data_IF_940415163578
#
_entry.id   IF_940415163578
#
_cell.length_a   1.000
_cell.length_b   1.000
_cell.length_c   1.000
_cell.angle_alpha   90.00
_cell.angle_beta   90.00
_cell.angle_gamma   90.00
#
_symmetry.space_group_name_H-M   'P 1'
#
loop_
_entity.id
_entity.type
_entity.pdbx_description
1 polymer ?
#
# COMPACT_ATOMS: atom_id res chain seq x y z
N UNK A 1 -56.01 49.74 8.55
CA UNK A 1 -54.93 49.12 9.69
C UNK A 1 -54.37 48.05 8.81
N UNK A 2 -53.44 47.73 9.30
CA UNK A 2 -52.30 47.22 8.75
C UNK A 2 -52.54 45.52 8.21
N UNK A 3 -52.33 45.62 7.16
CA UNK A 3 -51.64 44.24 6.28
C UNK A 3 -50.84 43.26 7.49
N UNK A 4 -50.79 41.62 7.45
CA UNK A 4 -49.73 41.03 8.02
C UNK A 4 -49.82 39.79 6.90
N UNK A 5 -48.63 40.20 5.78
CA UNK A 5 -48.37 39.10 5.00
C UNK A 5 -47.41 37.64 6.10
N UNK A 6 -47.20 36.49 6.15
CA UNK A 6 -46.31 35.41 6.59
C UNK A 6 -46.06 34.99 4.60
N UNK A 7 -44.76 35.03 4.68
CA UNK A 7 -43.79 34.68 4.04
C UNK A 7 -42.96 33.61 4.34
N UNK A 8 -43.52 32.39 3.60
CA UNK A 8 -42.68 30.83 4.06
C UNK A 8 -41.81 30.80 3.13
N UNK A 9 -39.94 31.05 3.78
CA UNK A 9 -38.78 31.02 3.21
C UNK A 9 -38.61 28.96 3.19
N UNK A 10 -38.38 28.82 2.06
CA UNK A 10 -38.50 27.34 2.24
C UNK A 10 -36.75 26.86 1.81
N UNK A 11 -35.55 26.47 2.84
CA UNK A 11 -34.58 26.92 2.80
C UNK A 11 -33.76 25.18 2.15
N UNK A 12 -33.49 25.82 1.15
CA UNK A 12 -33.11 24.24 0.56
C UNK A 12 -30.94 24.19 0.75
N UNK A 13 -31.24 22.76 1.51
CA UNK A 13 -29.81 22.40 1.60
C UNK A 13 -28.91 21.95 0.49
N UNK A 14 -28.07 22.46 0.02
CA UNK A 14 -27.21 22.22 -1.13
C UNK A 14 -25.82 20.96 -0.18
N UNK A 15 -26.23 19.77 -0.89
CA UNK A 15 -25.42 18.74 -0.39
C UNK A 15 -23.91 18.99 -0.94
N UNK A 16 -22.76 19.62 -0.86
CA UNK A 16 -21.85 19.81 -1.40
C UNK A 16 -20.92 18.29 -1.35
N UNK A 17 -21.21 17.62 -2.22
CA UNK A 17 -20.09 16.32 -2.70
C UNK A 17 -18.63 16.91 -2.73
N UNK A 18 -18.01 16.65 -1.64
CA UNK A 18 -16.32 16.71 -1.90
C UNK A 18 -15.97 15.82 -2.70
N UNK A 19 -16.43 15.99 -4.08
CA UNK A 19 -15.16 14.88 -5.04
C UNK A 19 -13.58 15.46 -4.56
N UNK A 20 -12.95 14.52 -3.97
CA UNK A 20 -11.84 14.50 -3.71
C UNK A 20 -10.68 14.32 -4.84
N UNK A 21 -10.51 15.87 -5.88
CA UNK A 21 -9.29 15.59 -6.88
C UNK A 21 -8.14 14.81 -6.23
N UNK A 22 -7.93 13.42 -6.39
CA UNK A 22 -6.72 13.11 -6.57
C UNK A 22 -5.90 13.11 -8.14
N UNK A 23 -5.10 14.25 -7.67
CA UNK A 23 -4.15 14.90 -8.36
C UNK A 23 -3.01 13.71 -8.37
N UNK A 24 -3.18 12.37 -8.91
CA UNK A 24 -2.38 11.69 -9.41
C UNK A 24 -0.85 12.37 -10.13
N UNK A 25 -0.16 12.48 -8.60
CA UNK A 25 1.47 12.74 -9.22
C UNK A 25 1.88 11.85 -10.29
N UNK A 26 2.45 12.83 -11.20
CA UNK A 26 3.21 11.84 -12.21
C UNK A 26 4.63 11.55 -11.73
N UNK A 27 4.47 10.40 -10.89
CA UNK A 27 5.23 9.08 -10.52
C UNK A 27 4.81 7.67 -10.92
N UNK A 28 5.76 7.01 -10.75
CA UNK A 28 5.75 5.68 -11.48
C UNK A 28 4.19 5.32 -11.09
N UNK A 29 3.63 4.31 -11.78
CA UNK A 29 2.26 3.95 -12.13
C UNK A 29 2.86 2.11 -11.63
N UNK A 30 1.94 2.00 -10.46
CA UNK A 30 2.05 0.42 -9.97
C UNK A 30 1.09 -0.47 -10.93
N UNK A 31 1.83 -1.51 -11.55
CA UNK A 31 0.76 -2.81 -12.18
C UNK A 31 -0.23 -3.57 -11.34
N UNK A 32 -0.96 -4.01 -11.99
CA UNK A 32 -1.99 -5.33 -10.67
C UNK A 32 -1.01 -6.04 -10.34
N UNK A 33 -1.05 -6.07 -8.72
CA UNK A 33 -0.74 -6.99 -7.59
C UNK A 33 -0.86 -8.56 -8.36
N UNK A 34 0.13 -8.93 -8.25
CA UNK A 34 -0.08 -10.46 -8.27
C UNK A 34 0.06 -11.38 -6.91
N UNK A 35 -1.21 -12.00 -6.30
CA UNK A 35 -1.50 -12.27 -4.71
C UNK A 35 -1.01 -13.81 -5.14
N UNK A 36 -0.47 -14.09 -3.82
CA UNK A 36 -0.27 -15.82 -3.08
C UNK A 36 0.68 -16.24 -3.69
N UNK A 37 1.80 -15.74 -4.09
CA UNK A 37 3.19 -15.98 -4.33
C UNK A 37 4.39 -16.19 -3.70
N UNK A 38 4.28 -15.47 -2.41
CA UNK A 38 5.11 -15.46 -1.38
C UNK A 38 4.34 -15.70 -0.11
N UNK A 39 5.16 -16.44 0.62
CA UNK A 39 5.01 -16.41 1.89
C UNK A 39 4.09 -15.33 2.39
N UNK A 40 3.07 -16.25 3.43
CA UNK A 40 1.80 -15.66 4.15
C UNK A 40 2.46 -14.82 5.15
N UNK A 41 2.32 -13.74 5.46
CA UNK A 41 2.13 -12.47 6.20
C UNK A 41 0.98 -12.08 6.71
N UNK A 42 1.14 -11.38 8.22
CA UNK A 42 0.08 -11.36 8.93
C UNK A 42 -0.81 -9.96 8.44
N UNK A 43 -2.16 -10.03 8.19
CA UNK A 43 -2.85 -9.27 7.22
C UNK A 43 -3.27 -8.07 8.32
N UNK A 44 -3.58 -8.10 9.50
CA UNK A 44 -3.43 -7.70 10.77
C UNK A 44 -1.89 -6.71 11.15
N UNK A 45 -0.89 -7.28 10.95
CA UNK A 45 -0.04 -6.35 11.03
C UNK A 45 0.27 -5.93 9.47
N UNK A 46 0.21 -6.40 8.58
CA UNK A 46 0.32 -5.33 7.54
C UNK A 46 -0.38 -3.57 7.77
N UNK A 47 -2.06 -4.17 8.16
CA UNK A 47 -2.32 -2.49 7.91
C UNK A 47 -2.10 -1.92 8.92
N UNK A 48 -1.96 -2.97 10.35
CA UNK A 48 -1.06 -1.69 11.12
C UNK A 48 0.08 -0.63 10.72
N UNK A 49 1.09 -1.44 10.12
CA UNK A 49 2.50 -1.30 9.31
C UNK A 49 1.83 -0.17 8.61
N UNK A 50 1.35 -0.09 7.58
CA UNK A 50 0.70 1.02 6.49
C UNK A 50 0.52 2.26 7.04
N UNK A 51 -1.07 2.15 8.40
CA UNK A 51 -1.68 2.91 9.11
C UNK A 51 -0.63 4.01 9.78
N UNK A 52 0.41 3.50 10.19
CA UNK A 52 1.54 3.79 11.46
C UNK A 52 2.71 4.30 9.92
N UNK A 53 2.59 3.96 8.78
CA UNK A 53 3.16 4.74 8.35
C UNK A 53 4.20 6.40 8.46
N UNK A 54 5.77 6.74 8.96
CA UNK A 54 6.43 6.37 8.25
C UNK A 54 7.14 5.19 9.23
N UNK A 55 6.55 4.90 10.43
CA UNK A 55 7.34 4.34 11.50
C UNK A 55 8.40 3.53 11.64
N UNK A 56 8.45 2.28 10.65
CA UNK A 56 8.71 1.12 10.27
C UNK A 56 10.07 1.08 9.99
N UNK A 57 10.76 2.50 9.28
CA UNK A 57 11.78 1.63 8.24
C UNK A 57 12.54 1.43 8.80
N UNK A 58 13.15 0.25 7.69
CA UNK A 58 14.08 -0.80 7.96
C UNK A 58 15.37 -0.91 7.47
N UNK A 59 15.46 -0.77 6.01
CA UNK A 59 16.46 -0.82 5.02
C UNK A 59 17.40 -1.79 4.83
N UNK A 60 17.45 -2.49 5.77
CA UNK A 60 18.23 -3.74 6.05
C UNK A 60 18.40 -4.65 4.41
N UNK A 61 19.90 -5.07 3.90
CA UNK A 61 19.64 -5.84 2.82
C UNK A 61 19.72 -7.00 3.46
N UNK A 62 18.14 -8.00 2.68
CA UNK A 62 17.75 -9.10 3.57
C UNK A 62 17.76 -10.68 2.49
N UNK A 63 17.97 -10.62 1.54
CA UNK A 63 18.30 -11.97 0.58
C UNK A 63 19.05 -11.61 -0.77
N UNK A 64 19.58 -12.82 -1.07
CA UNK A 64 19.86 -12.65 -2.77
C UNK A 64 19.39 -13.90 -2.88
N UNK A 65 18.56 -13.19 -3.90
CA UNK A 65 17.77 -13.64 -4.67
C UNK A 65 18.71 -13.87 -6.51
N UNK A 66 19.24 -14.87 -7.05
CA UNK A 66 20.04 -15.74 -7.87
C UNK A 66 21.49 -14.79 -7.82
N UNK A 67 22.66 -15.17 -8.39
CA UNK A 67 23.67 -15.01 -7.96
C UNK A 67 24.28 -13.19 -8.06
N UNK A 68 23.84 -12.18 -8.61
CA UNK A 68 24.08 -10.88 -8.53
C UNK A 68 22.66 -10.34 -8.05
N UNK A 69 21.89 -10.25 -7.61
CA UNK A 69 20.99 -9.51 -7.47
C UNK A 69 20.22 -9.72 -5.49
N UNK A 70 19.61 -8.53 -5.27
CA UNK A 70 19.75 -8.20 -4.10
C UNK A 70 18.55 -7.84 -3.29
N UNK A 71 17.82 -8.08 -2.56
CA UNK A 71 16.78 -7.48 -2.05
C UNK A 71 16.74 -6.43 -0.77
N UNK A 72 15.82 -5.67 -0.63
CA UNK A 72 16.23 -4.85 0.72
C UNK A 72 14.73 -4.92 1.10
N UNK A 73 14.49 -4.41 2.66
CA UNK A 73 13.44 -4.96 3.38
C UNK A 73 13.35 -2.93 4.34
N UNK A 74 12.48 -2.05 3.48
CA UNK A 74 12.42 -0.87 3.82
C UNK A 74 11.39 -0.11 4.30
N UNK A 75 10.89 -1.79 4.83
CA UNK A 75 9.87 -1.49 6.41
C UNK A 75 9.22 -2.83 6.98
N UNK A 76 9.16 -3.31 8.14
CA UNK A 76 8.80 -4.33 8.71
C UNK A 76 7.61 -4.10 10.32
N UNK A 77 6.89 -4.97 10.11
CA UNK A 77 6.35 -4.73 11.73
C UNK A 77 5.63 -5.93 12.08
N UNK A 78 5.73 -6.75 13.02
CA UNK A 78 5.49 -7.67 13.89
C UNK A 78 5.57 -9.17 12.57
N UNK A 79 4.95 -9.73 12.06
CA UNK A 79 5.15 -10.61 10.91
C UNK A 79 5.20 -10.14 9.55
N UNK A 80 4.83 -9.09 9.11
CA UNK A 80 4.31 -8.11 8.31
C UNK A 80 5.76 -7.22 7.51
N UNK A 81 6.67 -7.89 6.64
CA UNK A 81 7.91 -6.96 5.59
C UNK A 81 7.30 -6.66 4.83
N UNK A 82 8.07 -5.87 4.45
CA UNK A 82 7.82 -5.09 2.80
C UNK A 82 9.07 -5.32 2.11
N UNK A 83 9.27 -5.65 1.00
CA UNK A 83 10.97 -5.86 0.31
C UNK A 83 10.84 -5.47 -1.13
N UNK A 84 11.73 -4.96 -1.43
CA UNK A 84 12.02 -3.98 -2.84
C UNK A 84 13.10 -4.33 -3.28
N UNK A 85 13.33 -4.95 -4.82
CA UNK A 85 14.18 -5.43 -5.29
C UNK A 85 15.31 -4.66 -6.32
N UNK A 86 14.98 -3.62 -5.53
CA UNK A 86 16.04 -2.06 -5.84
C UNK A 86 16.32 -1.07 -4.97
N UNK A 87 17.56 -0.10 -4.56
CA UNK A 87 17.73 -0.11 -3.82
C UNK A 87 17.91 1.43 -3.86
N UNK A 88 17.44 1.93 -2.79
CA UNK A 88 17.14 3.93 -2.71
C UNK A 88 15.52 4.00 -3.21
N UNK A 89 14.28 3.25 -3.03
CA UNK A 89 13.04 2.85 -3.37
C UNK A 89 12.86 4.22 -2.87
N UNK A 90 11.86 5.02 -4.03
CA UNK A 90 10.85 6.20 -2.92
C UNK A 90 9.49 5.64 -2.40
N UNK A 91 9.98 6.34 -1.04
CA UNK A 91 8.75 6.05 0.03
C UNK A 91 7.43 5.84 0.03
N UNK A 92 7.49 6.63 -0.84
CA UNK A 92 6.09 7.04 -1.86
C UNK A 92 5.73 6.23 -2.29
N UNK A 93 6.38 5.87 -3.33
CA UNK A 93 5.98 4.60 -4.32
C UNK A 93 5.96 3.57 -3.88
N UNK A 94 6.68 3.10 -2.47
CA UNK A 94 6.59 1.69 -1.86
C UNK A 94 5.07 1.69 -1.35
N UNK A 95 5.09 2.83 -0.68
CA UNK A 95 3.56 2.89 0.25
C UNK A 95 2.36 2.88 -0.63
N UNK A 96 2.42 3.60 -2.29
CA UNK A 96 1.31 2.96 -3.19
C UNK A 96 1.33 1.56 -3.33
N UNK A 97 2.53 0.95 -3.50
CA UNK A 97 2.46 -0.30 -3.86
C UNK A 97 2.01 -1.13 -2.90
N UNK A 98 2.38 -0.36 -1.50
CA UNK A 98 1.57 -1.56 -0.32
C UNK A 98 0.24 -1.37 -0.22
N UNK A 99 -0.27 -0.46 -0.49
CA UNK A 99 -1.59 -0.46 -0.71
C UNK A 99 -2.14 -0.94 -0.94
N UNK A 100 -1.90 -1.19 -2.93
CA UNK A 100 -2.33 -2.34 -3.86
C UNK A 100 -2.23 -3.53 -3.77
N UNK A 101 -1.35 -3.97 -2.63
CA UNK A 101 -1.00 -5.27 -2.37
C UNK A 101 -1.85 -5.45 -1.26
N UNK A 102 -2.30 -4.82 -0.09
CA UNK A 102 -3.27 -5.21 0.79
C UNK A 102 -4.13 -5.55 0.16
N UNK A 103 -5.04 -5.47 -1.08
CA UNK A 103 -6.38 -5.89 -1.52
C UNK A 103 -6.08 -7.60 -1.87
N UNK A 104 -4.24 -7.98 -1.95
CA UNK A 104 -4.82 -9.21 -2.07
C UNK A 104 -4.93 -10.06 -0.50
N UNK A 105 -5.33 -9.16 0.17
CA UNK A 105 -5.82 -10.02 1.75
C UNK A 105 -6.88 -10.81 1.96
N UNK A 106 -6.65 -11.88 2.73
CA UNK A 106 -7.23 -12.40 2.75
C UNK A 106 -8.13 -12.69 4.20
N UNK A 107 -8.85 -11.67 4.57
CA UNK A 107 -9.18 -11.43 6.19
C UNK A 107 -9.79 -12.54 7.12
N UNK A 108 -10.22 -13.81 6.15
CA UNK A 108 -10.93 -15.07 6.79
C UNK A 108 -9.79 -15.97 7.33
N UNK A 109 -7.99 -16.07 6.80
CA UNK A 109 -7.20 -16.38 7.31
C UNK A 109 -6.25 -15.48 8.37
N UNK A 110 -6.14 -14.09 8.25
CA UNK A 110 -5.46 -13.06 8.45
C UNK A 110 -3.96 -13.04 7.97
N UNK A 111 -4.58 -13.10 6.47
CA UNK A 111 -3.08 -13.85 6.23
C UNK A 111 -3.20 -12.87 4.29
N UNK A 112 -1.72 -11.94 4.16
CA UNK A 112 -2.07 -11.56 3.30
C UNK A 112 -0.30 -11.56 2.32
N UNK A 113 -0.33 -11.78 1.17
CA UNK A 113 0.99 -11.71 0.20
C UNK A 113 0.92 -11.49 -1.15
N UNK A 114 2.04 -11.02 -1.24
CA UNK A 114 1.71 -10.82 -3.28
C UNK A 114 3.05 -9.72 -3.27
N UNK A 115 2.90 -9.78 -4.92
CA UNK A 115 4.20 -8.66 -5.54
C UNK A 115 3.66 -7.83 -6.46
N UNK A 116 4.17 -7.01 -6.58
CA UNK A 116 3.58 -5.63 -7.54
C UNK A 116 4.41 -5.19 -8.08
N UNK A 117 4.42 -4.74 -9.84
CA UNK A 117 5.68 -3.77 -10.22
C UNK A 117 5.50 -2.01 -10.12
N UNK A 118 6.50 -1.52 -9.83
CA UNK A 118 6.40 -0.42 -9.93
C UNK A 118 7.05 0.06 -11.72
N UNK A 119 6.23 0.63 -12.29
CA UNK A 119 6.88 1.22 -13.85
C UNK A 119 7.66 1.59 -13.76
N UNK A 120 8.99 1.75 -14.54
CA UNK A 120 10.57 2.03 -14.50
C UNK A 120 11.29 2.07 -13.39
N UNK A 121 10.83 1.43 -12.12
CA UNK A 121 11.42 1.09 -10.66
C UNK A 121 11.89 -0.35 -10.41
N UNK A 122 11.48 -1.24 -10.38
CA UNK A 122 11.11 -2.29 -9.33
C UNK A 122 9.92 -2.84 -8.96
N UNK A 123 10.18 -3.94 -8.21
CA UNK A 123 9.40 -5.11 -7.85
C UNK A 123 8.92 -4.67 -6.07
N UNK A 124 7.46 -4.16 -5.85
CA UNK A 124 7.57 -4.40 -4.35
C UNK A 124 6.63 -5.63 -3.83
N UNK A 125 7.21 -6.09 -2.67
CA UNK A 125 6.78 -7.58 -1.95
C UNK A 125 6.11 -7.23 -0.81
N UNK A 126 5.17 -7.76 -0.43
CA UNK A 126 4.70 -7.92 0.89
C UNK A 126 4.90 -9.74 1.34
N UNK A 127 5.28 -9.85 2.35
CA UNK A 127 5.82 -11.25 2.68
C UNK A 127 5.86 -11.67 4.18
N UNK A 128 6.40 -12.44 5.05
CA UNK A 128 6.68 -12.75 6.01
C UNK A 128 8.14 -12.26 6.25
N UNK A 129 8.77 -12.03 7.73
CA UNK A 129 9.92 -12.07 7.69
C UNK A 129 11.01 -12.57 7.37
N UNK A 130 10.66 -14.28 6.54
CA UNK A 130 11.55 -14.98 6.21
C UNK A 130 11.40 -14.82 4.32
N UNK A 131 10.10 -14.64 3.65
CA UNK A 131 9.53 -14.58 2.61
C UNK A 131 10.61 -14.13 1.35
N UNK A 132 11.65 -13.20 1.58
CA UNK A 132 12.51 -12.56 0.60
C UNK A 132 12.77 -13.64 -0.58
N UNK A 133 13.06 -14.60 -0.31
CA UNK A 133 13.01 -15.30 -1.22
C UNK A 133 12.11 -15.51 -2.38
N UNK A 134 11.18 -15.41 -2.12
CA UNK A 134 9.99 -15.89 -2.80
C UNK A 134 9.59 -15.01 -3.35
N UNK A 135 9.60 -13.85 -3.07
CA UNK A 135 9.35 -12.73 -3.48
C UNK A 135 9.66 -11.98 -4.91
N UNK A 136 10.93 -12.78 -5.30
CA UNK A 136 11.54 -12.11 -6.50
C UNK A 136 12.25 -13.36 -7.35
N UNK A 137 11.85 -14.80 -6.79
CA UNK A 137 12.24 -16.15 -7.62
C UNK A 137 10.65 -15.96 -8.62
N UNK A 138 11.86 -16.09 -10.09
CA UNK A 138 10.94 -16.27 -11.27
C UNK A 138 10.49 -17.47 -11.61
#
# INVERSE_FOLDING_TARGET
MKTASLALTLSTLFVASSASVLTARQGNNVNQPTCGTTADATLSDCQYLFDHWPNFADWGPTCHYSLVHKAWRPACYGNCCIYTDWDGGLWEDIKLAVDHLLDCGDPGKDSVNGVVEIVDSGRVCLSDGTGCGDCFED
#
